data_IF_349328669510
#
_entry.id   IF_349328669510
#
_cell.length_a   1.000
_cell.length_b   1.000
_cell.length_c   1.000
_cell.angle_alpha   90.00
_cell.angle_beta   90.00
_cell.angle_gamma   90.00
#
_symmetry.space_group_name_H-M   'P 1'
#
loop_
_entity.id
_entity.type
_entity.pdbx_description
1 polymer ?
#
# COMPACT_ATOMS: atom_id res chain seq x y z
N UNK A 1 27.68 36.08 49.43
CA UNK A 1 26.47 35.81 47.92
C UNK A 1 26.53 33.99 48.16
N UNK A 2 25.20 33.58 48.37
CA UNK A 2 24.28 32.56 48.34
C UNK A 2 23.93 32.11 47.02
N UNK A 3 24.90 30.82 46.46
CA UNK A 3 24.71 30.14 45.13
C UNK A 3 23.12 29.44 45.83
N UNK A 4 22.50 29.90 44.37
CA UNK A 4 20.77 28.98 44.42
C UNK A 4 21.15 27.86 43.48
N UNK A 5 21.01 26.52 44.39
CA UNK A 5 21.33 25.36 43.09
C UNK A 5 19.90 25.59 42.74
N UNK A 6 19.58 25.47 41.37
CA UNK A 6 18.68 24.86 41.00
C UNK A 6 18.87 23.43 40.44
N UNK A 7 17.74 22.47 41.17
CA UNK A 7 17.32 21.08 41.47
C UNK A 7 16.09 20.79 40.40
N UNK A 8 16.69 20.28 38.91
CA UNK A 8 16.21 19.93 38.04
C UNK A 8 15.11 19.01 38.05
N UNK A 9 14.39 18.72 38.65
CA UNK A 9 13.49 17.36 38.69
C UNK A 9 13.31 16.83 37.89
N UNK A 10 13.50 16.01 37.23
CA UNK A 10 13.00 14.85 35.92
C UNK A 10 12.51 14.42 36.40
N UNK A 11 11.07 15.16 36.36
CA UNK A 11 9.86 13.75 36.45
C UNK A 11 9.98 12.97 35.37
N UNK A 12 9.96 11.80 35.50
CA UNK A 12 10.08 10.24 34.47
C UNK A 12 8.42 10.05 34.77
N UNK A 13 7.55 10.67 34.05
CA UNK A 13 6.64 10.30 33.35
C UNK A 13 6.51 8.75 32.86
N UNK A 14 6.12 7.55 33.59
CA UNK A 14 5.87 6.35 33.19
C UNK A 14 4.78 6.34 32.41
N UNK A 15 4.69 6.99 31.35
CA UNK A 15 3.71 6.68 30.56
C UNK A 15 3.85 5.35 29.87
N UNK A 16 2.74 4.29 30.37
CA UNK A 16 2.72 3.35 29.62
C UNK A 16 2.76 3.83 27.96
N UNK A 17 3.82 3.10 27.14
CA UNK A 17 3.79 2.98 25.66
C UNK A 17 2.56 2.56 25.19
N UNK A 18 1.87 3.15 24.89
CA UNK A 18 0.72 2.47 23.66
C UNK A 18 1.68 2.77 22.44
N UNK A 19 1.78 1.53 22.09
CA UNK A 19 2.48 1.19 20.51
C UNK A 19 1.55 1.85 19.50
N UNK A 20 1.26 3.06 18.96
CA UNK A 20 0.50 3.56 17.84
C UNK A 20 1.08 2.92 16.89
N UNK A 21 0.53 1.98 15.63
CA UNK A 21 1.11 1.40 14.75
C UNK A 21 0.86 1.66 13.77
N UNK A 22 1.19 3.05 12.47
CA UNK A 22 0.55 2.92 11.02
C UNK A 22 0.85 2.01 10.45
N UNK A 23 -0.63 1.56 10.10
CA UNK A 23 -1.19 -0.13 9.55
C UNK A 23 -1.43 0.23 7.75
N UNK A 24 -1.32 -0.84 7.31
CA UNK A 24 -1.85 -1.36 6.23
C UNK A 24 -2.34 -2.50 5.88
N UNK A 25 -3.15 -2.79 4.40
CA UNK A 25 -3.43 -3.84 4.49
C UNK A 25 -2.84 -4.94 3.80
N UNK A 26 -1.19 -4.69 4.20
CA UNK A 26 -0.17 -5.91 4.16
C UNK A 26 0.33 -6.37 5.23
N UNK A 27 0.55 -5.35 5.66
CA UNK A 27 1.27 -5.74 7.23
C UNK A 27 0.28 -6.49 8.32
N UNK A 28 1.59 -6.99 9.20
CA UNK A 28 0.15 -7.76 10.26
C UNK A 28 0.63 -7.12 11.31
N UNK A 29 -0.63 -5.77 11.40
CA UNK A 29 -0.62 -5.18 12.69
C UNK A 29 -2.36 -4.32 12.85
N UNK A 30 -2.59 -4.14 13.89
CA UNK A 30 -3.79 -4.45 14.72
C UNK A 30 -3.80 -2.68 14.85
N UNK A 31 -4.91 -2.14 14.52
CA UNK A 31 -5.40 -1.03 15.69
C UNK A 31 -5.85 -0.81 16.53
N UNK A 32 -5.64 -0.71 17.80
CA UNK A 32 -6.70 -0.60 19.16
C UNK A 32 -8.15 -0.52 18.81
N UNK A 33 -8.81 -0.84 20.01
CA UNK A 33 -10.47 -0.73 19.64
C UNK A 33 -10.49 1.21 19.81
N UNK A 34 -11.51 1.91 18.80
CA UNK A 34 -11.84 3.45 18.96
C UNK A 34 -10.28 3.79 18.75
N UNK A 35 -9.43 3.42 17.96
CA UNK A 35 -8.65 3.57 17.72
C UNK A 35 -8.53 4.52 15.91
N UNK A 36 -7.95 5.41 16.18
CA UNK A 36 -8.43 5.99 14.18
C UNK A 36 -6.64 6.63 13.73
N UNK A 37 -6.13 5.67 12.75
CA UNK A 37 -4.71 6.01 12.22
C UNK A 37 -4.95 6.61 10.88
N UNK A 38 -4.80 8.18 10.46
CA UNK A 38 -5.09 8.42 9.51
C UNK A 38 -3.78 9.71 8.93
N UNK A 39 -3.55 9.88 7.72
CA UNK A 39 -2.40 10.32 7.24
C UNK A 39 -2.08 10.61 5.59
N UNK A 40 -1.32 11.72 5.33
CA UNK A 40 -1.04 11.96 3.89
C UNK A 40 -0.05 10.54 3.84
N UNK A 41 0.48 10.08 2.28
CA UNK A 41 1.98 9.62 1.98
C UNK A 41 1.46 10.46 0.68
N UNK A 42 3.15 10.44 0.24
CA UNK A 42 3.99 10.80 -1.11
C UNK A 42 3.86 9.75 -1.59
N UNK A 43 4.41 9.34 -3.19
CA UNK A 43 4.83 8.37 -3.57
C UNK A 43 5.53 8.82 -5.07
N UNK A 44 6.93 8.23 -5.51
CA UNK A 44 7.53 8.85 -6.64
C UNK A 44 8.00 7.07 -6.97
N UNK A 45 7.69 6.92 -8.40
CA UNK A 45 8.37 6.18 -9.11
C UNK A 45 8.83 6.40 -10.32
N UNK A 46 9.58 5.84 -11.07
CA UNK A 46 10.05 6.22 -12.41
C UNK A 46 10.46 5.11 -13.22
N UNK A 47 10.66 4.25 -14.03
CA UNK A 47 11.01 3.22 -15.38
C UNK A 47 11.42 4.39 -16.32
N UNK A 48 12.77 3.52 -17.15
CA UNK A 48 13.02 3.71 -18.03
C UNK A 48 12.83 2.51 -19.34
N UNK A 49 13.80 1.23 -18.81
CA UNK A 49 13.64 -0.06 -18.83
C UNK A 49 11.75 -0.78 -19.02
N UNK A 50 11.86 -1.37 -19.87
CA UNK A 50 10.44 -2.49 -19.45
C UNK A 50 10.63 -3.52 -20.03
N UNK A 51 9.67 -4.56 -19.89
CA UNK A 51 9.20 -5.68 -20.45
C UNK A 51 9.02 -5.97 -21.66
N UNK A 52 8.81 -6.06 -23.07
CA UNK A 52 7.77 -6.65 -24.05
C UNK A 52 7.74 -7.81 -23.82
N UNK A 53 6.55 -8.81 -23.69
CA UNK A 53 6.23 -9.68 -23.45
C UNK A 53 7.69 -10.21 -21.90
N UNK A 54 8.51 -11.44 -22.09
CA UNK A 54 10.11 -11.35 -21.50
C UNK A 54 11.20 -10.40 -21.87
N UNK A 55 11.18 -9.84 -22.95
CA UNK A 55 11.90 -9.01 -23.34
C UNK A 55 12.17 -7.92 -23.00
N UNK A 56 13.47 -7.88 -21.95
CA UNK A 56 14.01 -6.69 -21.42
C UNK A 56 14.26 -5.55 -22.69
N UNK A 57 13.89 -4.26 -22.53
CA UNK A 57 13.76 -2.92 -23.88
C UNK A 57 14.07 -1.65 -22.87
N UNK A 58 14.81 -0.84 -23.52
CA UNK A 58 14.59 0.68 -23.32
C UNK A 58 13.45 1.72 -24.18
N UNK A 59 12.84 2.27 -22.80
CA UNK A 59 11.90 2.67 -23.64
C UNK A 59 12.26 4.67 -24.32
N UNK A 60 12.83 4.10 -25.65
CA UNK A 60 13.30 5.24 -26.60
C UNK A 60 11.89 6.04 -26.49
N UNK A 61 10.49 5.90 -27.20
CA UNK A 61 9.87 6.76 -27.74
C UNK A 61 9.36 7.45 -26.54
N UNK A 62 9.26 7.20 -25.24
CA UNK A 62 8.77 7.67 -24.24
C UNK A 62 9.85 8.35 -23.23
N UNK A 63 11.02 7.98 -23.52
CA UNK A 63 12.41 7.88 -22.13
C UNK A 63 11.87 7.63 -21.11
N UNK A 64 11.93 8.64 -20.14
CA UNK A 64 11.63 8.08 -18.43
C UNK A 64 10.02 7.84 -18.39
N UNK A 65 9.28 7.51 -18.28
CA UNK A 65 8.19 7.37 -17.51
C UNK A 65 8.12 7.14 -16.15
N UNK A 66 7.95 8.57 -15.57
CA UNK A 66 7.56 8.61 -13.85
C UNK A 66 6.02 8.87 -13.52
N UNK A 67 5.88 8.44 -12.24
CA UNK A 67 4.64 8.71 -11.56
C UNK A 67 4.58 8.78 -9.87
N UNK A 68 3.71 10.07 -9.71
CA UNK A 68 3.73 10.56 -8.45
C UNK A 68 2.13 10.42 -7.96
N UNK A 69 2.34 10.41 -6.70
CA UNK A 69 0.80 10.08 -6.09
C UNK A 69 1.34 10.73 -4.81
N UNK A 70 -0.02 11.34 -4.52
CA UNK A 70 -0.58 12.05 -3.20
C UNK A 70 -1.85 11.07 -2.86
N UNK A 71 -1.67 10.34 -1.62
CA UNK A 71 -2.50 9.57 -1.08
C UNK A 71 -2.78 9.85 0.77
N UNK A 72 -4.03 9.75 0.95
CA UNK A 72 -4.72 9.67 2.47
C UNK A 72 -5.19 8.15 2.36
N UNK A 73 -4.41 7.69 3.34
CA UNK A 73 -5.25 6.16 3.84
C UNK A 73 -5.59 6.47 5.13
N UNK A 74 -6.11 5.68 5.57
CA UNK A 74 -6.88 5.56 7.14
C UNK A 74 -7.14 4.05 7.46
N UNK A 75 -6.92 3.65 8.86
CA UNK A 75 -7.28 2.68 9.48
C UNK A 75 -7.94 3.30 11.28
N UNK A 76 -9.48 2.42 11.21
CA UNK A 76 -9.93 1.96 12.35
C UNK A 76 -10.42 0.73 13.16
N UNK A 77 -9.87 0.81 14.35
CA UNK A 77 -10.18 -0.48 15.17
C UNK A 77 -11.33 -0.50 15.96
N UNK A 78 -12.24 -1.58 15.27
CA UNK A 78 -13.26 -1.04 15.17
C UNK A 78 -13.45 -1.94 16.89
N UNK A 79 -12.23 -3.06 17.25
CA UNK A 79 -11.89 -4.01 17.91
C UNK A 79 -10.55 -4.77 17.81
N UNK A 80 -9.68 -4.88 18.89
CA UNK A 80 -8.67 -5.80 19.03
C UNK A 80 -8.57 -6.53 17.53
N UNK A 81 -9.49 -6.88 17.05
CA UNK A 81 -9.47 -8.65 16.10
C UNK A 81 -9.80 -7.61 14.72
N UNK A 82 -10.66 -6.64 14.58
CA UNK A 82 -11.60 -5.84 13.58
C UNK A 82 -10.95 -5.02 13.14
N UNK A 83 -10.41 -4.38 12.05
CA UNK A 83 -10.09 -3.32 11.78
C UNK A 83 -10.74 -2.78 10.19
N UNK A 84 -11.29 -1.36 10.01
CA UNK A 84 -11.67 -1.22 8.60
C UNK A 84 -10.49 -0.30 8.15
N UNK A 85 -9.73 -0.29 6.75
CA UNK A 85 -8.96 0.57 6.36
C UNK A 85 -9.66 0.85 5.03
N UNK A 86 -8.68 2.30 4.72
CA UNK A 86 -9.48 3.00 3.31
C UNK A 86 -7.76 3.58 2.97
N UNK A 87 -8.04 3.58 1.25
CA UNK A 87 -6.95 4.53 1.23
C UNK A 87 -7.81 5.46 -0.33
N UNK A 88 -7.51 6.32 -0.80
CA UNK A 88 -7.75 7.14 -1.49
C UNK A 88 -6.46 8.07 -2.05
N UNK A 89 -5.63 7.88 -3.38
CA UNK A 89 -4.38 7.78 -4.20
C UNK A 89 -4.87 8.75 -4.75
N UNK A 90 -4.35 10.60 -5.46
CA UNK A 90 -4.13 10.96 -6.62
C UNK A 90 -2.62 11.17 -7.25
N UNK A 91 -3.20 10.44 -8.69
CA UNK A 91 -1.95 9.93 -9.26
C UNK A 91 -1.48 11.21 -10.58
N UNK A 92 -0.66 11.44 -11.11
CA UNK A 92 0.29 12.00 -11.79
C UNK A 92 0.98 11.16 -12.63
N UNK A 93 0.88 11.35 -13.56
CA UNK A 93 2.31 10.53 -14.79
C UNK A 93 2.59 11.40 -15.78
N UNK A 94 3.72 11.37 -15.68
CA UNK A 94 4.70 11.85 -17.17
C UNK A 94 5.63 11.32 -18.09
N UNK A 95 5.73 11.55 -18.85
CA UNK A 95 6.91 11.03 -20.04
C UNK A 95 7.61 11.69 -20.42
N UNK A 96 9.18 11.78 -20.09
CA UNK A 96 10.44 13.10 -20.32
C UNK A 96 10.35 12.70 -22.16
N UNK A 97 10.19 12.44 -22.75
CA UNK A 97 9.97 12.28 -24.46
C UNK A 97 9.18 12.00 -25.09
N UNK A 98 8.87 12.31 -26.50
CA UNK A 98 7.51 11.71 -26.82
C UNK A 98 6.09 12.52 -27.64
N UNK A 99 5.02 12.58 -27.35
CA UNK A 99 3.66 12.93 -27.81
C UNK A 99 2.68 12.47 -26.88
N UNK A 100 3.04 11.42 -26.27
CA UNK A 100 1.88 11.38 -24.75
C UNK A 100 1.95 12.38 -24.04
N UNK A 101 0.84 13.10 -23.48
CA UNK A 101 0.47 13.68 -22.83
C UNK A 101 0.26 12.55 -21.04
N UNK A 102 1.11 12.81 -19.78
CA UNK A 102 0.63 12.93 -18.44
C UNK A 102 -1.32 13.04 -18.47
N UNK A 103 -1.51 12.21 -17.49
CA UNK A 103 -2.69 12.14 -17.00
C UNK A 103 -2.47 12.50 -15.24
N UNK A 104 -3.38 12.75 -14.67
CA UNK A 104 -4.06 13.46 -13.76
C UNK A 104 -4.88 12.96 -12.77
N UNK A 105 -5.13 12.60 -11.68
CA UNK A 105 -7.02 12.39 -11.12
C UNK A 105 -6.54 11.80 -9.77
N UNK A 106 -8.03 12.07 -8.61
CA UNK A 106 -8.11 10.71 -8.53
C UNK A 106 -8.21 9.10 -8.61
N UNK A 107 -7.43 8.37 -8.26
CA UNK A 107 -7.60 7.01 -8.98
C UNK A 107 -8.94 6.36 -8.43
N UNK A 108 -8.18 4.86 -8.01
CA UNK A 108 -9.31 4.29 -6.98
C UNK A 108 -9.21 4.09 -5.44
N UNK A 109 -10.78 4.65 -5.04
CA UNK A 109 -10.83 4.51 -3.83
C UNK A 109 -10.58 2.90 -3.51
N UNK A 110 -9.91 2.51 -2.61
CA UNK A 110 -9.78 1.71 -1.78
C UNK A 110 -10.50 1.07 -0.69
N UNK A 111 -10.83 0.01 0.09
CA UNK A 111 -11.99 -0.44 0.86
C UNK A 111 -11.38 -1.41 1.73
N UNK A 112 -10.88 -1.62 2.72
CA UNK A 112 -10.48 -2.88 3.50
C UNK A 112 -11.30 -3.51 4.75
N UNK A 113 -11.28 -4.27 5.06
CA UNK A 113 -11.35 -5.11 6.20
C UNK A 113 -10.79 -6.12 6.53
N UNK A 114 -9.91 -5.75 7.60
CA UNK A 114 -8.74 -6.90 8.15
C UNK A 114 -9.12 -7.27 9.38
N UNK A 115 -9.40 -8.64 9.85
CA UNK A 115 -9.59 -9.90 10.59
C UNK A 115 -8.51 -10.28 11.19
N UNK A 116 -8.00 -10.14 12.38
CA UNK A 116 -6.76 -11.36 13.18
C UNK A 116 -7.46 -12.42 13.60
N UNK A 117 -7.80 -13.53 12.72
CA UNK A 117 -8.72 -15.11 13.03
C UNK A 117 -7.55 -15.38 14.02
N UNK A 118 -6.56 -15.15 14.29
CA UNK A 118 -6.24 -16.46 15.36
C UNK A 118 -4.39 -15.79 15.82
N UNK A 119 -4.25 -15.85 16.75
CA UNK A 119 -3.09 -15.26 17.63
C UNK A 119 -3.16 -16.08 18.89
N UNK A 120 -1.73 -16.93 18.76
CA UNK A 120 -1.33 -17.74 20.01
C UNK A 120 0.19 -17.76 20.18
N UNK A 121 0.96 -18.34 21.05
CA UNK A 121 1.84 -18.16 21.79
C UNK A 121 2.66 -19.86 21.08
N UNK A 122 3.53 -19.93 20.12
CA UNK A 122 3.88 -20.77 19.60
C UNK A 122 5.18 -21.09 19.87
N UNK A 123 5.94 -22.00 20.35
CA UNK A 123 7.75 -22.19 20.86
C UNK A 123 7.94 -20.86 21.42
N UNK A 124 8.74 -20.48 21.14
CA UNK A 124 9.37 -19.23 21.69
C UNK A 124 8.95 -18.20 21.24
N UNK A 125 8.07 -18.28 20.28
CA UNK A 125 6.92 -16.49 19.25
C UNK A 125 5.85 -16.67 19.44
N UNK A 126 5.22 -15.82 18.77
CA UNK A 126 3.69 -15.28 18.64
C UNK A 126 3.35 -15.87 17.05
N UNK A 127 2.08 -16.68 17.04
CA UNK A 127 2.32 -16.80 15.20
C UNK A 127 0.70 -16.22 15.76
N UNK A 128 0.30 -14.97 14.41
CA UNK A 128 -1.06 -14.89 14.41
C UNK A 128 -1.35 -15.01 12.51
N UNK A 129 -2.59 -15.51 12.27
CA UNK A 129 -3.02 -15.33 11.25
C UNK A 129 -3.91 -14.10 11.02
N UNK A 130 -3.93 -13.71 9.86
CA UNK A 130 -5.21 -12.63 9.79
C UNK A 130 -5.51 -12.73 7.67
N UNK A 131 -6.79 -12.78 7.96
CA UNK A 131 -7.73 -12.27 7.21
C UNK A 131 -8.26 -10.98 6.31
N UNK A 132 -7.94 -10.89 5.20
CA UNK A 132 -8.52 -9.57 5.09
C UNK A 132 -9.17 -9.62 3.21
N UNK A 133 -10.24 -8.81 3.25
CA UNK A 133 -11.05 -8.44 2.46
C UNK A 133 -11.29 -7.15 1.88
N UNK A 134 -10.68 -6.80 0.66
CA UNK A 134 -10.85 -5.02 -0.46
C UNK A 134 -12.11 -5.29 -1.24
N UNK A 135 -11.94 -3.82 -1.42
CA UNK A 135 -13.05 -3.79 -2.62
C UNK A 135 -12.24 -2.22 -2.94
N UNK A 136 -12.38 -2.23 -4.46
CA UNK A 136 -11.58 -0.97 -4.82
C UNK A 136 -12.19 -0.50 -5.83
N UNK A 137 -12.66 1.03 -6.48
CA UNK A 137 -13.48 0.93 -7.79
C UNK A 137 -12.82 2.68 -7.84
N UNK A 138 -12.71 2.76 -9.75
CA UNK A 138 -12.51 4.24 -9.46
C UNK A 138 -12.89 5.13 -8.75
N UNK A 139 -12.22 6.24 -8.41
CA UNK A 139 -12.53 7.06 -7.30
C UNK A 139 -13.54 8.85 -8.31
N UNK A 140 -12.62 8.32 -9.71
CA UNK A 140 -13.20 9.54 -11.09
C UNK A 140 -12.95 9.15 -12.41
N UNK A 141 -13.78 9.86 -13.10
CA UNK A 141 -13.13 9.45 -14.91
C UNK A 141 -12.16 9.48 -14.85
N UNK A 142 -11.71 8.47 -15.76
CA UNK A 142 -9.99 8.61 -15.76
C UNK A 142 -9.95 7.18 -17.12
N UNK A 143 -9.26 7.49 -17.93
CA UNK A 143 -8.88 6.78 -19.23
C UNK A 143 -7.67 5.45 -18.69
N UNK A 144 -8.61 4.46 -18.77
CA UNK A 144 -7.96 3.20 -18.40
C UNK A 144 -6.85 2.74 -19.34
N UNK A 145 -7.30 2.71 -20.79
CA UNK A 145 -6.17 2.01 -21.67
C UNK A 145 -5.64 3.15 -22.11
N UNK A 146 -5.34 4.15 -21.49
CA UNK A 146 -4.13 5.24 -21.67
C UNK A 146 -2.71 4.72 -21.43
N UNK A 147 -2.55 3.96 -21.60
CA UNK A 147 -1.30 2.85 -20.89
C UNK A 147 0.06 3.44 -21.65
N UNK A 148 1.39 3.70 -21.50
CA UNK A 148 1.21 3.69 -19.90
C UNK A 148 1.40 4.73 -18.96
N UNK A 149 0.76 5.93 -19.58
CA UNK A 149 0.06 7.06 -18.68
C UNK A 149 -1.20 7.30 -17.96
N UNK A 150 -2.23 6.20 -18.26
CA UNK A 150 -2.77 5.63 -17.53
C UNK A 150 -2.67 5.88 -16.13
N UNK A 151 -3.64 6.49 -14.97
CA UNK A 151 -3.43 6.51 -13.52
C UNK A 151 -3.89 5.29 -13.15
N UNK A 152 -5.07 4.44 -13.90
CA UNK A 152 -5.38 3.36 -13.44
C UNK A 152 -6.11 2.62 -14.36
N UNK A 153 -6.64 1.33 -14.05
CA UNK A 153 -7.20 -0.06 -14.89
C UNK A 153 -8.51 0.45 -15.48
N UNK A 154 -9.44 1.25 -14.00
CA UNK A 154 -10.67 1.33 -14.39
C UNK A 154 -11.41 0.42 -14.23
N UNK A 155 -10.74 -0.86 -13.34
CA UNK A 155 -11.63 -2.25 -13.51
C UNK A 155 -12.15 -1.37 -11.62
N UNK A 156 -12.83 -2.61 -11.54
CA UNK A 156 -13.32 -2.48 -10.26
C UNK A 156 -12.76 -3.78 -9.50
N UNK A 157 -12.02 -3.78 -8.31
CA UNK A 157 -11.47 -4.74 -7.59
C UNK A 157 -11.94 -5.82 -6.50
N UNK A 158 -12.31 -6.98 -6.45
CA UNK A 158 -12.57 -7.29 -5.46
C UNK A 158 -11.33 -8.23 -5.00
N UNK A 159 -10.51 -7.96 -3.68
CA UNK A 159 -9.63 -9.32 -2.94
C UNK A 159 -9.62 -10.01 -2.02
N UNK A 160 -9.29 -10.78 -1.67
CA UNK A 160 -8.46 -11.78 -0.98
C UNK A 160 -7.70 -12.41 -0.10
N UNK A 161 -7.26 -11.44 1.24
CA UNK A 161 -5.87 -11.90 1.19
C UNK A 161 -5.82 -12.38 2.59
N UNK A 162 -4.72 -13.58 2.65
CA UNK A 162 -3.92 -14.33 3.76
C UNK A 162 -2.73 -13.65 4.44
N UNK A 163 -3.01 -13.79 5.44
CA UNK A 163 -1.41 -13.20 6.10
C UNK A 163 -0.83 -14.24 7.27
N UNK A 164 0.11 -14.75 7.22
CA UNK A 164 0.72 -15.55 8.47
C UNK A 164 1.95 -14.60 9.00
N UNK A 165 1.85 -14.27 10.26
CA UNK A 165 2.94 -13.66 11.22
C UNK A 165 3.56 -14.78 12.18
N UNK A 166 4.67 -14.57 12.02
CA UNK A 166 5.33 -15.06 13.27
C UNK A 166 6.50 -13.95 13.60
N UNK A 167 6.59 -13.70 14.91
CA UNK A 167 6.95 -12.56 15.96
C UNK A 167 7.76 -13.77 16.77
N UNK A 168 9.29 -13.67 17.54
CA UNK A 168 10.14 -14.19 17.83
C UNK A 168 10.76 -12.34 18.91
N UNK A 169 10.60 -12.05 20.21
CA UNK A 169 11.10 -10.98 20.58
C UNK A 169 10.89 -9.47 19.67
N UNK A 170 12.06 -9.11 19.40
CA UNK A 170 11.91 -7.77 18.83
C UNK A 170 12.11 -8.04 16.70
N UNK A 171 12.39 -9.71 16.42
CA UNK A 171 12.61 -10.42 14.86
C UNK A 171 11.06 -11.19 14.63
N UNK A 172 10.68 -10.76 13.36
CA UNK A 172 9.55 -11.37 12.40
C UNK A 172 9.30 -11.38 11.27
N UNK A 173 8.73 -12.29 10.88
CA UNK A 173 8.70 -12.87 9.57
C UNK A 173 7.08 -13.13 9.17
N UNK A 174 6.59 -12.28 8.29
CA UNK A 174 5.30 -12.24 7.56
C UNK A 174 5.32 -12.66 5.95
N UNK A 175 4.19 -13.52 5.84
CA UNK A 175 3.70 -14.27 4.57
C UNK A 175 2.67 -13.81 3.99
N UNK A 176 1.78 -13.72 2.47
CA UNK A 176 0.73 -13.25 2.42
C UNK A 176 0.59 -13.55 0.83
N UNK A 177 -0.43 -13.88 0.42
CA UNK A 177 -1.42 -14.10 -0.51
C UNK A 177 -2.48 -13.78 -0.84
N UNK A 178 -2.56 -13.10 -1.97
CA UNK A 178 -3.96 -12.46 -2.03
C UNK A 178 -4.42 -12.66 -3.37
N UNK A 179 -5.34 -12.75 -3.88
CA UNK A 179 -6.33 -13.30 -4.83
C UNK A 179 -6.90 -11.93 -5.46
N UNK A 180 -7.34 -11.73 -6.59
CA UNK A 180 -7.70 -10.35 -6.98
C UNK A 180 -8.92 -10.83 -7.87
N UNK A 181 -10.27 -10.59 -8.14
CA UNK A 181 -11.41 -10.34 -9.29
C UNK A 181 -10.96 -9.31 -9.60
N UNK A 182 -11.11 -8.92 -10.88
CA UNK A 182 -11.56 -7.45 -11.69
C UNK A 182 -12.59 -7.72 -12.29
N UNK A 183 -13.10 -6.56 -12.45
CA UNK A 183 -14.95 -6.07 -13.60
C UNK A 183 -13.93 -5.86 -14.54
N UNK A 184 -14.94 -6.50 -15.69
CA UNK A 184 -14.59 -5.71 -17.31
C UNK A 184 -14.29 -4.26 -17.06
N UNK A 185 -13.87 -3.95 -18.16
CA UNK A 185 -14.04 -2.19 -18.45
C UNK A 185 -14.48 -2.03 -19.41
N UNK A 186 -14.74 -0.85 -20.00
CA UNK A 186 -15.35 -0.18 -20.91
C UNK A 186 -14.74 1.11 -21.42
N UNK A 187 -14.45 0.68 -23.11
CA UNK A 187 -13.69 1.28 -23.53
C UNK A 187 -14.64 2.46 -24.50
N UNK A 188 -14.14 3.63 -24.71
CA UNK A 188 -14.64 4.88 -25.67
C UNK A 188 -14.27 4.86 -27.05
N UNK A 189 -14.69 3.78 -27.16
CA UNK A 189 -14.54 2.85 -28.90
C UNK A 189 -15.02 1.51 -29.09
N UNK A 190 -15.63 0.97 -30.52
CA UNK A 190 -16.25 0.36 -30.64
C UNK A 190 -15.59 -1.40 -30.67
N UNK A 191 -14.22 -1.22 -31.07
CA UNK A 191 -13.33 -2.27 -31.39
C UNK A 191 -12.41 -1.94 -30.87
N UNK A 192 -11.44 -3.05 -30.55
CA UNK A 192 -10.03 -2.77 -30.25
C UNK A 192 -9.59 -4.18 -30.69
N UNK A 193 -7.81 -4.19 -30.65
CA UNK A 193 -6.94 -5.28 -30.63
C UNK A 193 -6.58 -5.84 -29.89
N UNK A 194 -6.27 -7.82 -29.75
CA UNK A 194 -5.27 -8.02 -28.34
C UNK A 194 -4.69 -9.00 -29.71
N UNK A 195 -4.95 -10.52 -29.58
CA UNK A 195 -4.42 -11.53 -30.90
C UNK A 195 -4.91 -10.98 -31.58
N UNK A 196 -6.18 -10.91 -31.88
CA UNK A 196 -7.50 -10.23 -32.93
C UNK A 196 -8.48 -9.26 -32.68
N UNK A 197 -9.00 -9.67 -33.53
CA UNK A 197 -9.89 -8.04 -33.76
C UNK A 197 -11.21 -8.29 -33.01
N UNK A 198 -11.78 -7.43 -31.75
CA UNK A 198 -12.62 -7.35 -30.88
C UNK A 198 -13.62 -6.47 -31.43
N UNK A 199 -15.04 -6.94 -31.81
CA UNK A 199 -15.84 -5.77 -32.23
C UNK A 199 -16.66 -5.47 -30.93
N UNK A 200 -15.93 -4.97 -29.94
CA UNK A 200 -16.90 -4.92 -28.73
C UNK A 200 -16.15 -3.41 -28.27
N UNK A 201 -16.80 -2.85 -27.07
CA UNK A 201 -16.11 -1.83 -26.30
C UNK A 201 -15.54 -2.15 -24.88
N UNK A 202 -16.14 -3.37 -24.44
CA UNK A 202 -16.04 -3.80 -22.86
C UNK A 202 -14.90 -5.04 -23.29
N UNK A 203 -14.06 -4.57 -22.71
CA UNK A 203 -12.70 -6.10 -22.05
C UNK A 203 -12.59 -7.03 -21.23
N UNK A 204 -12.57 -7.72 -21.48
CA UNK A 204 -12.37 -9.07 -20.02
C UNK A 204 -10.95 -8.74 -19.66
N UNK A 205 -10.94 -8.26 -18.26
CA UNK A 205 -9.84 -7.92 -17.52
C UNK A 205 -9.29 -9.25 -16.70
N UNK A 206 -8.19 -10.13 -17.23
CA UNK A 206 -7.68 -11.28 -16.32
C UNK A 206 -7.50 -10.70 -14.68
N UNK A 207 -7.92 -11.63 -14.15
CA UNK A 207 -7.45 -11.93 -12.91
C UNK A 207 -6.12 -12.00 -12.10
N UNK A 208 -6.00 -11.45 -10.71
CA UNK A 208 -4.37 -11.50 -10.61
C UNK A 208 -4.50 -12.24 -9.02
N UNK A 209 -2.88 -12.37 -9.08
CA UNK A 209 -2.29 -12.85 -7.92
C UNK A 209 -1.54 -12.04 -7.07
N UNK A 210 -1.13 -12.54 -5.88
CA UNK A 210 -0.23 -11.97 -5.96
C UNK A 210 0.82 -12.53 -4.37
N UNK A 211 1.71 -12.35 -4.08
CA UNK A 211 2.20 -13.32 -3.31
C UNK A 211 3.63 -12.01 -2.18
N UNK A 212 3.39 -12.03 -0.95
CA UNK A 212 4.72 -11.11 -0.02
C UNK A 212 5.09 -11.56 0.51
N UNK A 213 6.49 -11.70 0.88
CA UNK A 213 7.32 -11.94 1.95
C UNK A 213 7.92 -10.44 2.52
N UNK A 214 7.88 -10.75 3.68
CA UNK A 214 8.33 -9.72 4.90
C UNK A 214 9.66 -10.05 5.65
N UNK A 215 10.34 -10.13 6.50
CA UNK A 215 11.47 -10.03 7.57
C UNK A 215 12.38 -9.25 8.11
N UNK A 216 12.40 -8.95 9.32
CA UNK A 216 12.79 -7.62 10.03
C UNK A 216 12.60 -7.41 11.25
N UNK A 217 12.68 -6.74 11.61
CA UNK A 217 12.83 -5.85 13.59
C UNK A 217 11.75 -5.10 13.61
N UNK A 218 10.67 -5.37 14.74
CA UNK A 218 9.78 -4.47 15.14
C UNK A 218 9.65 -4.68 16.33
N UNK A 219 9.96 -3.60 17.06
CA UNK A 219 10.10 -3.21 18.33
C UNK A 219 10.24 -1.43 18.80
N UNK A 220 9.62 -1.18 19.94
CA UNK A 220 9.62 0.13 20.46
C UNK A 220 8.99 1.07 19.48
N UNK A 221 7.86 0.85 18.93
CA UNK A 221 7.84 1.92 18.12
C UNK A 221 8.29 1.85 16.20
N UNK A 222 9.88 1.15 16.24
CA UNK A 222 10.61 0.93 14.87
C UNK A 222 10.03 -0.31 14.68
N UNK A 223 9.71 -0.31 12.94
CA UNK A 223 9.75 -1.23 12.25
C UNK A 223 10.94 -0.85 11.32
N UNK A 224 11.41 -2.29 10.53
CA UNK A 224 12.66 -2.05 9.14
C UNK A 224 12.29 -3.85 9.02
N UNK A 225 12.11 -3.45 7.87
CA UNK A 225 12.03 -5.16 7.15
C UNK A 225 12.29 -4.83 5.66
N UNK A 226 13.22 -5.91 5.56
CA UNK A 226 13.18 -6.28 4.02
C UNK A 226 11.58 -6.95 3.31
N UNK A 227 11.64 -6.76 1.74
CA UNK A 227 10.27 -6.72 1.60
C UNK A 227 10.86 -7.79 0.17
N UNK A 228 10.12 -9.17 -0.42
CA UNK A 228 10.23 -8.96 -1.74
C UNK A 228 8.64 -9.52 -1.74
N UNK A 229 8.00 -8.93 -2.89
CA UNK A 229 6.94 -8.87 -3.59
C UNK A 229 6.60 -9.36 -5.02
N UNK A 230 5.48 -10.20 -5.02
CA UNK A 230 5.18 -10.45 -6.86
C UNK A 230 3.92 -10.55 -7.12
N UNK A 231 3.95 -9.98 -8.29
CA UNK A 231 2.25 -10.15 -8.16
C UNK A 231 1.98 -10.39 -9.98
N UNK A 232 1.18 -11.04 -10.64
CA UNK A 232 0.75 -11.44 -11.91
C UNK A 232 -0.75 -11.62 -11.98
N UNK A 233 -0.66 -11.51 -13.41
CA UNK A 233 -2.18 -11.26 -14.00
C UNK A 233 -2.63 -13.42 -14.11
N UNK A 234 -3.75 -13.50 -14.37
CA UNK A 234 -4.00 -14.99 -14.38
C UNK A 234 -4.59 -15.18 -15.58
N UNK A 235 -3.87 -14.83 -16.89
CA UNK A 235 -4.38 -14.14 -18.48
C UNK A 235 -3.92 -13.31 -18.30
N UNK A 236 -4.45 -13.13 -20.05
CA UNK A 236 -4.03 -11.94 -20.69
C UNK A 236 -3.26 -12.37 -21.88
N UNK A 237 -2.69 -11.22 -22.45
CA UNK A 237 -1.87 -11.25 -23.84
C UNK A 237 -0.33 -10.70 -23.65
N UNK A 238 0.59 -10.97 -24.28
CA UNK A 238 1.94 -10.28 -24.59
C UNK A 238 1.45 -8.77 -25.69
N UNK A 239 2.15 -8.08 -25.03
CA UNK A 239 2.73 -6.23 -25.89
C UNK A 239 2.89 -7.14 -27.05
N UNK A 240 2.27 -6.93 -27.83
CA UNK A 240 2.90 -7.03 -29.64
C UNK A 240 3.38 -5.85 -30.03
N UNK A 241 4.66 -6.40 -30.70
CA UNK A 241 6.05 -5.40 -31.03
C UNK A 241 5.49 -4.02 -31.87
N UNK A 242 5.63 -2.90 -31.90
CA UNK A 242 5.19 -1.47 -31.94
C UNK A 242 3.45 -1.28 -31.55
N UNK A 243 3.13 -2.14 -30.82
CA UNK A 243 1.78 -1.52 -30.04
C UNK A 243 1.83 -1.16 -28.83
N UNK A 244 0.84 -0.33 -28.04
CA UNK A 244 0.74 0.02 -26.55
C UNK A 244 0.27 -0.64 -25.79
N UNK A 245 1.09 -0.83 -24.76
CA UNK A 245 0.43 -1.61 -23.70
C UNK A 245 -1.31 -1.81 -23.56
N UNK A 246 -1.86 -2.41 -23.33
CA UNK A 246 -3.59 -2.72 -22.91
C UNK A 246 -3.76 -2.77 -21.82
N UNK A 247 -5.11 -2.95 -21.07
CA UNK A 247 -5.34 -3.09 -19.80
C UNK A 247 -5.26 -4.20 -19.43
N UNK A 248 -5.61 -5.19 -20.11
CA UNK A 248 -5.67 -6.82 -20.32
C UNK A 248 -4.42 -7.36 -20.96
N UNK A 249 -3.59 -6.85 -20.57
CA UNK A 249 -1.87 -7.49 -20.88
C UNK A 249 -1.81 -8.77 -19.65
N UNK A 250 -0.93 -9.34 -20.24
CA UNK A 250 -0.73 -10.64 -19.50
C UNK A 250 0.58 -9.41 -18.38
N UNK A 251 0.57 -9.55 -16.81
CA UNK A 251 1.45 -8.49 -16.66
C UNK A 251 2.11 -9.34 -15.25
N UNK A 252 3.41 -9.84 -15.11
CA UNK A 252 3.98 -10.22 -14.02
C UNK A 252 5.19 -8.89 -13.78
N UNK A 253 5.78 -9.22 -12.41
CA UNK A 253 6.19 -8.39 -11.47
C UNK A 253 6.78 -9.26 -9.97
N UNK A 254 8.49 -8.92 -10.24
CA UNK A 254 9.19 -9.67 -9.09
C UNK A 254 9.95 -7.95 -8.41
N UNK A 255 9.53 -7.14 -7.24
CA UNK A 255 10.17 -6.23 -6.37
C UNK A 255 10.72 -6.95 -5.47
N UNK A 256 11.84 -6.33 -5.08
CA UNK A 256 12.45 -6.20 -3.89
C UNK A 256 12.45 -4.72 -2.97
N UNK A 257 12.60 -4.59 -1.66
CA UNK A 257 12.93 -3.46 -1.41
C UNK A 257 12.61 -3.50 0.03
N UNK A 258 12.62 -2.66 0.72
CA UNK A 258 12.74 -2.03 2.03
C UNK A 258 11.77 -0.81 2.53
N UNK A 259 11.01 -1.53 3.70
CA UNK A 259 9.99 -0.36 4.33
C UNK A 259 10.66 -0.58 5.86
N UNK A 260 10.23 0.84 5.99
CA UNK A 260 10.56 1.16 7.76
C UNK A 260 9.50 2.10 8.49
N UNK A 261 8.99 2.31 9.62
CA UNK A 261 8.28 2.89 10.42
C UNK A 261 8.59 3.42 11.71
N UNK A 262 8.84 4.90 11.90
CA UNK A 262 9.69 4.88 13.91
C UNK A 262 8.11 5.77 13.80
N UNK A 263 7.98 5.55 14.97
CA UNK A 263 6.74 6.42 16.14
C UNK A 263 7.64 7.65 16.62
N UNK A 264 7.37 8.71 16.62
CA UNK A 264 8.14 10.21 17.20
C UNK A 264 7.98 9.76 18.57
N UNK A 265 8.96 9.58 19.18
CA UNK A 265 9.72 10.06 20.80
C UNK A 265 9.04 10.26 21.53
N UNK A 266 8.79 11.44 21.06
CA UNK A 266 8.29 13.27 21.56
C UNK A 266 6.64 13.29 21.15
N UNK A 267 6.07 12.41 20.61
CA UNK A 267 4.87 12.35 20.01
C UNK A 267 4.48 11.26 19.75
N UNK A 268 3.84 10.18 20.92
CA UNK A 268 3.73 8.32 19.79
C UNK A 268 2.75 8.46 19.48
N UNK A 269 2.08 9.53 19.13
CA UNK A 269 0.64 9.27 18.61
C UNK A 269 0.79 9.36 16.58
N UNK A 270 2.18 10.17 16.67
CA UNK A 270 3.06 10.49 15.22
C UNK A 270 3.97 9.73 14.69
N UNK A 271 3.62 8.66 13.57
CA UNK A 271 4.56 7.92 12.74
C UNK A 271 4.57 8.61 11.51
N UNK A 272 6.05 8.22 11.38
CA UNK A 272 6.91 8.54 9.67
C UNK A 272 6.87 7.28 9.43
N UNK A 273 6.77 7.00 7.73
CA UNK A 273 6.75 5.64 7.58
C UNK A 273 7.18 5.76 6.43
N UNK A 274 8.21 4.99 5.52
CA UNK A 274 8.84 5.18 3.97
C UNK A 274 9.16 3.71 3.29
N UNK A 275 9.21 3.65 2.73
CA UNK A 275 9.53 2.29 1.72
C UNK A 275 10.34 3.10 -0.01
N UNK A 276 11.50 2.02 0.04
CA UNK A 276 12.39 2.30 -1.29
C UNK A 276 11.68 0.52 -2.13
N UNK A 277 11.30 0.51 -2.85
CA UNK A 277 10.78 -0.67 -3.84
C UNK A 277 11.54 -0.62 -5.69
N UNK A 278 12.39 -2.04 -5.73
CA UNK A 278 12.38 -1.61 -7.41
C UNK A 278 12.35 -3.44 -7.86
N UNK A 279 11.82 -3.02 -9.42
CA UNK A 279 11.51 -4.00 -9.54
C UNK A 279 12.18 -5.01 -10.57
N UNK A 280 13.01 -6.03 -10.26
CA UNK A 280 14.01 -6.62 -10.53
C UNK A 280 13.81 -7.75 -11.63
N UNK A 281 12.16 -8.23 -11.86
CA UNK A 281 11.87 -9.37 -12.63
C UNK A 281 10.47 -8.83 -13.32
N UNK A 282 10.45 -8.73 -14.84
CA UNK A 282 8.92 -8.66 -14.92
C UNK A 282 8.42 -9.37 -15.95
N UNK A 283 6.62 -9.40 -16.88
CA UNK A 283 6.38 -9.62 -18.00
C UNK A 283 5.82 -8.32 -18.71
N UNK A 284 5.75 -7.62 -19.79
CA UNK A 284 4.79 -6.51 -19.36
C UNK A 284 4.65 -5.34 -19.07
N UNK A 285 5.51 -5.27 -18.35
CA UNK A 285 5.84 -4.16 -17.15
C UNK A 285 7.17 -3.36 -17.26
N UNK A 286 7.06 -2.34 -16.88
CA UNK A 286 7.61 -1.09 -16.50
C UNK A 286 9.17 -1.47 -15.36
N UNK A 287 10.55 -1.30 -15.73
CA UNK A 287 11.58 -2.14 -14.59
C UNK A 287 11.50 -0.69 -13.68
N UNK A 288 10.36 -0.26 -12.99
CA UNK A 288 10.13 0.76 -11.70
C UNK A 288 11.22 0.81 -10.77
N UNK A 289 11.93 1.73 -10.30
CA UNK A 289 12.01 2.22 -9.12
C UNK A 289 11.22 3.20 -8.22
N UNK A 290 10.84 3.10 -7.16
CA UNK A 290 10.14 4.23 -6.31
C UNK A 290 10.35 4.32 -5.08
N UNK A 291 9.78 5.46 -4.35
CA UNK A 291 9.80 5.47 -2.87
C UNK A 291 8.58 5.68 -2.27
N UNK A 292 8.19 5.87 -1.15
CA UNK A 292 6.90 6.13 -0.97
C UNK A 292 7.32 6.85 0.87
N UNK A 293 7.15 7.78 1.06
CA UNK A 293 6.88 8.35 2.64
C UNK A 293 5.62 9.06 3.04
N UNK A 294 5.43 8.64 4.10
CA UNK A 294 4.08 8.97 4.90
C UNK A 294 4.30 9.45 6.17
N UNK A 295 3.59 10.50 6.45
CA UNK A 295 3.15 10.90 8.36
C UNK A 295 1.81 10.24 8.55
N UNK A 296 2.02 9.79 9.87
CA UNK A 296 0.31 9.30 10.01
C UNK A 296 0.12 9.46 11.28
N UNK A 297 -0.74 9.93 12.16
CA UNK A 297 -1.50 10.50 13.26
C UNK A 297 -2.58 9.64 14.00
N UNK A 298 -2.42 9.05 15.08
CA UNK A 298 -3.44 8.16 15.64
C UNK A 298 -4.48 8.99 16.54
N UNK A 299 -5.50 8.59 16.48
CA UNK A 299 -6.30 9.85 17.14
C UNK A 299 -7.18 8.59 18.12
N UNK A 300 -6.97 8.92 19.20
CA UNK A 300 -7.92 7.33 20.32
C UNK A 300 -9.13 7.99 20.74
N UNK A 301 -9.85 7.82 20.72
CA UNK A 301 -11.41 8.06 21.06
C UNK A 301 -11.85 7.55 22.58
N UNK A 302 -11.39 6.76 22.93
CA UNK A 302 -11.34 6.06 24.15
C UNK A 302 -11.43 7.18 25.41
N UNK A 303 -10.28 7.86 25.32
CA UNK A 303 -9.44 8.93 26.21
C UNK A 303 -10.53 10.23 26.50
N UNK A 304 -11.76 10.33 26.43
CA UNK A 304 -12.86 11.85 26.79
C UNK A 304 -13.87 11.17 27.52
N UNK A 305 -13.90 10.16 28.36
CA UNK A 305 -14.30 9.67 29.67
C UNK A 305 -13.83 10.04 30.80
N UNK A 306 -12.61 10.74 31.23
CA UNK A 306 -12.25 10.84 32.57
C UNK A 306 -11.91 12.68 33.12
N UNK A 307 -12.91 13.18 32.07
CA UNK A 307 -12.40 14.57 32.77
C UNK A 307 -13.92 14.90 33.32
N UNK A 308 -14.91 14.49 33.17
CA UNK A 308 -16.45 14.96 33.84
C UNK A 308 -16.54 14.65 35.34
N UNK A 309 -15.69 13.34 35.68
CA UNK A 309 -16.29 12.98 37.56
C UNK A 309 -15.48 13.41 38.60
N UNK A 310 -14.91 14.80 38.58
CA UNK A 310 -13.97 15.19 39.68
C UNK A 310 -14.39 16.62 40.27
N UNK A 311 -15.54 17.24 39.52
CA UNK A 311 -15.97 18.69 40.08
C UNK A 311 -17.65 18.50 40.57
N UNK A 312 -17.53 17.23 41.29
CA UNK A 312 -19.23 16.76 42.10
C UNK A 312 -18.92 16.62 43.23
N UNK A 313 -17.62 17.63 43.88
CA UNK A 313 -17.27 17.16 45.64
C UNK A 313 -16.91 18.40 45.85
N UNK A 314 -17.76 19.48 45.87
CA UNK A 314 -17.16 20.70 46.99
C UNK A 314 -18.51 20.83 47.31
#
# INVERSE_FOLDING_TARGET
MKRKKIILSLIILCGTAMCTSAQTDIDAIMMEKNAFCVGPMFGYSSWKNYWEGTLKRENLNLGTVSTKVFSVMGNYGINNKLNVLFGLPYVLTKASAGQLNGQEGLQDLSLWIKWKAYSKKVASGRLSLFAIGGYGFPASDYTGDFLPMSIGLESKNLSLRGIADYQRGSWFGTISGTYVVRSNITLDRDAYYTTEMHYSNEVDMPDAASFNIRGGYRDKGLIAEAVFDHWNTLGGFDITRNNMPFPSNEMDMSRIGFNFKYDMPFHPQLSLTGNVMTTIAGRNVGQATGFNIGIFYVIDFTRKKKIDSDDSKK
#
